data_IF_780366862302
#
_entry.id   IF_780366862302
#
_cell.length_a   1.000
_cell.length_b   1.000
_cell.length_c   1.000
_cell.angle_alpha   90.00
_cell.angle_beta   90.00
_cell.angle_gamma   90.00
#
_symmetry.space_group_name_H-M   'P 1'
#
loop_
_entity.id
_entity.type
_entity.pdbx_description
1 polymer ?
#
# COMPACT_ATOMS: atom_id res chain seq x y z
N UNK A 1 -6.68 11.30 -0.63
CA UNK A 1 -6.40 11.73 0.83
C UNK A 1 -5.13 10.60 0.92
N UNK A 2 -3.68 10.75 1.40
CA UNK A 2 -2.98 9.79 1.86
C UNK A 2 -2.53 9.51 3.33
N UNK A 3 -2.70 7.82 3.69
CA UNK A 3 -3.27 7.40 4.97
C UNK A 3 -1.76 6.79 5.66
N UNK A 4 -0.93 7.10 6.55
CA UNK A 4 -0.13 6.12 6.96
C UNK A 4 0.06 5.35 7.82
N UNK A 5 0.07 3.99 7.30
CA UNK A 5 -0.13 2.88 8.34
C UNK A 5 1.47 1.99 8.55
N UNK A 6 2.63 2.82 7.89
CA UNK A 6 4.07 1.69 8.23
C UNK A 6 4.14 1.85 9.64
N UNK A 7 3.77 2.90 10.28
CA UNK A 7 4.44 3.21 12.12
C UNK A 7 3.09 2.93 13.05
N UNK A 8 2.17 2.22 12.38
CA UNK A 8 1.47 1.88 13.72
C UNK A 8 1.75 0.34 14.33
N UNK A 9 2.43 -0.24 14.18
CA UNK A 9 3.11 -1.37 14.81
C UNK A 9 2.16 -2.51 14.41
N UNK A 10 1.01 -2.45 13.73
CA UNK A 10 0.42 -3.56 13.26
C UNK A 10 1.16 -5.20 12.47
N UNK A 11 1.87 -4.81 11.78
CA UNK A 11 3.19 -5.75 11.20
C UNK A 11 3.85 -6.69 12.10
N UNK A 12 3.80 -6.02 13.58
CA UNK A 12 4.51 -6.24 14.44
C UNK A 12 3.77 -7.30 15.49
N UNK A 13 3.16 -7.09 15.64
CA UNK A 13 1.90 -8.23 16.21
C UNK A 13 2.15 -9.95 15.74
N UNK A 14 2.60 -10.75 17.17
CA UNK A 14 2.16 -11.37 17.33
C UNK A 14 1.58 -12.12 18.07
N UNK A 15 0.52 -13.38 17.98
CA UNK A 15 -0.17 -13.91 18.95
C UNK A 15 0.52 -15.31 19.76
N UNK A 16 2.13 -15.85 19.57
CA UNK A 16 2.53 -16.81 19.99
C UNK A 16 2.72 -17.97 18.21
N UNK A 17 2.44 -17.69 17.17
CA UNK A 17 2.76 -18.29 16.20
C UNK A 17 2.91 -17.69 14.81
N UNK A 18 3.47 -16.69 14.78
CA UNK A 18 4.24 -15.72 13.97
C UNK A 18 3.53 -14.65 13.34
N UNK A 19 3.93 -13.31 13.16
CA UNK A 19 3.44 -12.26 12.58
C UNK A 19 2.61 -12.32 11.58
N UNK A 20 1.56 -11.15 10.83
CA UNK A 20 0.62 -11.31 9.82
C UNK A 20 1.49 -11.12 8.44
N UNK A 21 0.59 -11.88 7.91
CA UNK A 21 1.41 -12.45 6.50
C UNK A 21 0.80 -10.80 5.72
N UNK A 22 0.13 -10.20 6.03
CA UNK A 22 -0.53 -9.13 5.88
C UNK A 22 -1.25 -8.61 6.14
N UNK A 23 -1.85 -6.99 6.28
CA UNK A 23 -2.58 -6.02 7.53
C UNK A 23 -3.25 -5.27 5.88
N UNK A 24 -4.30 -4.65 5.79
CA UNK A 24 -5.41 -4.38 4.82
C UNK A 24 -6.37 -3.34 5.54
N UNK A 25 -6.54 -2.57 5.38
CA UNK A 25 -7.27 -1.71 5.77
C UNK A 25 -8.77 -1.83 4.96
N UNK A 26 -9.75 -2.03 5.76
CA UNK A 26 -11.14 -2.21 5.16
C UNK A 26 -11.89 -0.79 4.75
N UNK A 27 -11.41 -0.02 4.46
CA UNK A 27 -11.75 1.71 4.83
C UNK A 27 -13.05 1.94 3.43
N UNK A 28 -12.46 1.77 2.49
CA UNK A 28 -13.54 1.19 1.03
C UNK A 28 -14.57 0.98 1.36
N UNK A 29 -15.38 -0.18 1.61
CA UNK A 29 -16.72 -0.87 1.89
C UNK A 29 -17.31 -0.14 3.44
N UNK A 30 -16.44 -0.11 3.77
CA UNK A 30 -17.01 0.20 5.16
C UNK A 30 -17.38 1.65 5.75
N UNK A 31 -16.72 3.04 5.30
CA UNK A 31 -16.36 4.15 5.84
C UNK A 31 -17.19 4.84 4.76
N UNK A 32 -17.46 4.91 3.62
CA UNK A 32 -17.84 5.97 2.24
C UNK A 32 -16.84 6.70 1.90
N UNK A 33 -15.68 6.02 2.06
CA UNK A 33 -14.51 7.04 1.76
C UNK A 33 -14.19 6.35 -0.25
N UNK A 34 -14.21 7.44 -0.85
CA UNK A 34 -14.66 6.73 -2.56
C UNK A 34 -13.32 6.40 -3.02
N UNK A 35 -11.59 7.22 -2.59
CA UNK A 35 -10.39 7.02 -3.52
C UNK A 35 -9.57 7.57 -2.12
N UNK A 36 -9.35 6.28 -1.30
CA UNK A 36 -8.56 6.07 -0.13
C UNK A 36 -7.15 5.80 -0.73
N UNK A 37 -6.26 6.34 -0.20
CA UNK A 37 -5.03 5.97 -0.40
C UNK A 37 -3.58 5.40 0.92
N UNK A 38 -3.27 4.17 1.27
CA UNK A 38 -2.76 3.79 2.11
C UNK A 38 -1.41 3.43 1.79
N UNK A 39 0.01 3.84 2.83
CA UNK A 39 0.56 3.14 3.07
C UNK A 39 0.94 2.38 4.22
N UNK A 40 1.48 1.11 3.64
CA UNK A 40 1.19 -0.14 4.45
C UNK A 40 2.27 -0.18 4.19
N UNK A 41 3.14 -1.10 5.80
CA UNK A 41 4.40 -1.82 5.92
C UNK A 41 4.56 -3.10 4.94
N UNK A 42 5.83 -3.54 5.08
CA UNK A 42 6.03 -5.32 4.27
C UNK A 42 6.06 -6.29 5.51
N UNK A 43 5.15 -6.75 5.63
CA UNK A 43 5.05 -8.55 6.53
C UNK A 43 6.70 -8.32 7.17
N UNK A 44 6.80 -8.42 8.70
CA UNK A 44 7.83 -8.55 9.04
C UNK A 44 8.92 -9.87 8.76
N UNK A 45 7.77 -11.12 8.34
CA UNK A 45 8.34 -12.31 7.60
C UNK A 45 9.09 -11.62 6.04
N UNK A 46 9.14 -11.04 5.50
CA UNK A 46 9.76 -10.53 4.35
C UNK A 46 10.97 -10.34 4.44
N UNK A 47 11.50 -11.04 3.81
CA UNK A 47 12.76 -11.66 4.21
C UNK A 47 13.68 -10.17 3.98
N UNK A 48 14.21 -8.64 4.82
CA UNK A 48 15.07 -7.92 4.82
C UNK A 48 15.39 -7.40 3.79
N UNK A 49 14.88 -7.78 2.14
CA UNK A 49 15.37 -6.82 0.96
C UNK A 49 14.63 -5.81 0.44
N UNK A 50 13.20 -5.51 1.37
CA UNK A 50 12.60 -4.65 0.61
C UNK A 50 12.52 -3.35 1.85
N UNK A 51 13.34 -2.26 1.30
CA UNK A 51 13.30 -0.75 1.77
C UNK A 51 12.16 -0.02 1.45
N UNK A 52 11.23 -0.71 0.67
CA UNK A 52 10.03 -0.11 0.45
C UNK A 52 8.64 -0.38 1.28
N UNK A 53 7.80 0.05 0.94
CA UNK A 53 6.58 0.33 1.60
C UNK A 53 5.43 -0.42 0.44
N UNK A 54 4.21 -1.03 0.59
CA UNK A 54 3.06 -1.00 -0.25
C UNK A 54 2.05 0.24 -0.41
N UNK A 55 1.25 0.31 -1.60
CA UNK A 55 0.37 1.54 -1.48
C UNK A 55 -1.03 0.79 -1.88
N UNK A 56 -1.59 0.76 -1.06
CA UNK A 56 -2.91 0.27 -1.48
C UNK A 56 -3.71 1.48 -1.87
N UNK A 57 -4.47 1.46 -3.14
CA UNK A 57 -5.03 3.24 -3.61
C UNK A 57 -6.68 1.96 -4.30
N UNK A 58 -7.28 3.10 -3.89
CA UNK A 58 -9.25 3.03 -4.63
C UNK A 58 -9.16 3.91 -5.43
N UNK A 59 -9.76 3.17 -6.62
CA UNK A 59 -9.79 4.25 -7.62
C UNK A 59 -11.13 3.71 -8.54
N UNK A 60 -11.99 4.53 -8.63
CA UNK A 60 -12.98 4.30 -9.84
C UNK A 60 -12.16 3.52 -10.84
N UNK A 61 -13.40 2.00 -11.40
CA UNK A 61 -12.88 1.89 -12.53
C UNK A 61 -12.63 2.75 -13.87
N UNK A 62 -12.88 3.09 -14.45
CA UNK A 62 -12.40 4.70 -15.20
C UNK A 62 -10.60 4.97 -15.08
N UNK A 63 -10.55 5.11 -14.25
CA UNK A 63 -9.14 5.56 -13.57
C UNK A 63 -7.77 4.69 -13.44
N UNK A 64 -8.65 3.13 -13.59
CA UNK A 64 -8.34 1.97 -13.47
C UNK A 64 -6.28 1.68 -14.55
N UNK A 65 -6.93 2.25 -15.63
CA UNK A 65 -5.85 2.05 -16.86
C UNK A 65 -5.14 2.75 -16.92
N UNK A 66 -5.44 3.93 -16.57
CA UNK A 66 -4.56 5.12 -17.02
C UNK A 66 -3.39 5.28 -15.81
N UNK A 67 -3.67 4.50 -14.41
CA UNK A 67 -3.12 4.59 -13.30
C UNK A 67 -2.01 3.53 -13.36
N UNK A 68 -2.51 2.48 -14.03
CA UNK A 68 -1.23 1.44 -14.13
C UNK A 68 -0.43 1.93 -15.34
N UNK A 69 -0.49 2.47 -16.69
CA UNK A 69 0.23 3.37 -16.97
C UNK A 69 1.31 4.21 -16.68
N UNK A 70 0.35 4.84 -15.83
CA UNK A 70 1.25 6.05 -15.01
C UNK A 70 2.32 5.29 -14.39
N UNK A 71 2.07 4.49 -13.27
CA UNK A 71 2.86 3.51 -12.78
C UNK A 71 3.61 2.84 -12.75
N UNK A 72 3.17 2.28 -14.53
CA UNK A 72 4.82 1.50 -15.04
C UNK A 72 5.50 2.72 -15.20
N UNK A 73 5.48 3.82 -16.13
CA UNK A 73 6.04 5.20 -16.17
C UNK A 73 7.18 5.57 -15.07
N UNK A 74 6.37 5.53 -14.12
CA UNK A 74 7.24 5.51 -12.92
C UNK A 74 8.07 4.76 -12.22
N UNK A 75 7.42 3.18 -12.26
CA UNK A 75 8.70 2.13 -12.00
C UNK A 75 10.27 2.10 -13.21
N UNK A 76 9.90 2.28 -14.19
CA UNK A 76 10.99 3.08 -15.44
C UNK A 76 11.63 4.14 -15.12
N UNK A 77 11.58 5.28 -14.22
CA UNK A 77 11.72 6.19 -13.76
C UNK A 77 11.99 7.18 -14.90
N UNK A 78 10.62 7.18 -15.69
CA UNK A 78 10.63 8.13 -16.65
C UNK A 78 10.22 9.54 -15.92
N UNK A 79 10.24 9.76 -15.20
CA UNK A 79 9.52 11.19 -13.98
C UNK A 79 10.91 11.56 -13.15
N UNK A 80 11.76 11.17 -13.05
CA UNK A 80 13.08 11.44 -12.82
C UNK A 80 13.67 12.82 -13.30
N UNK A 81 13.00 13.61 -13.90
CA UNK A 81 13.46 15.27 -14.58
C UNK A 81 12.93 16.30 -14.29
N UNK A 82 11.97 15.94 -12.95
CA UNK A 82 11.10 16.79 -12.32
C UNK A 82 11.98 17.09 -11.00
#
# INVERSE_FOLDING_TARGET
>A
MFTDWRHLGHSAVDFGWGGPMTVLPLSTNFLGSMEPCFFLPYASSSTGKNKGFKVLVSLRESAIADFREEIEKFSRKEFSKL
#
